data_IF_615807685962
#
_entry.id   IF_615807685962
#
_cell.length_a   1.000
_cell.length_b   1.000
_cell.length_c   1.000
_cell.angle_alpha   90.00
_cell.angle_beta   90.00
_cell.angle_gamma   90.00
#
_symmetry.space_group_name_H-M   'P 1'
#
loop_
_entity.id
_entity.type
_entity.pdbx_description
1 polymer ?
#
# COMPACT_ATOMS: atom_id res chain seq x y z
N UNK A 1 96.11 5.96 -24.21
CA UNK A 1 94.50 7.00 -23.82
C UNK A 1 93.20 6.14 -23.44
N UNK A 2 92.55 6.74 -22.64
CA UNK A 2 91.92 6.39 -21.61
C UNK A 2 90.44 5.64 -22.29
N UNK A 3 90.07 4.39 -21.89
CA UNK A 3 88.70 3.55 -22.23
C UNK A 3 87.77 4.25 -21.43
N UNK A 4 86.53 4.11 -22.20
CA UNK A 4 85.41 4.53 -21.35
C UNK A 4 84.49 3.93 -21.59
N UNK A 5 84.13 3.18 -20.12
CA UNK A 5 83.75 2.15 -19.54
C UNK A 5 82.02 2.73 -19.32
N UNK A 6 80.74 2.34 -20.24
CA UNK A 6 79.55 2.67 -19.92
C UNK A 6 79.13 1.42 -19.23
N UNK A 7 78.88 1.68 -18.11
CA UNK A 7 77.79 0.92 -16.88
C UNK A 7 76.74 1.55 -17.23
N UNK A 8 75.94 0.54 -17.89
CA UNK A 8 74.08 0.86 -17.62
C UNK A 8 73.67 0.74 -16.45
N UNK A 9 73.31 1.68 -16.23
CA UNK A 9 72.10 1.85 -14.99
C UNK A 9 70.83 1.48 -15.07
N UNK A 10 70.79 0.63 -14.81
CA UNK A 10 69.67 -0.13 -14.56
C UNK A 10 68.50 0.30 -13.67
N UNK A 11 67.43 1.27 -13.85
CA UNK A 11 66.78 2.12 -12.75
C UNK A 11 65.56 0.92 -13.05
N UNK A 12 65.29 0.24 -11.80
CA UNK A 12 64.28 -0.72 -11.53
C UNK A 12 62.94 0.32 -10.78
N UNK A 13 62.37 0.78 -12.47
CA UNK A 13 60.95 1.42 -11.62
C UNK A 13 60.01 0.18 -11.22
N UNK A 14 59.75 0.28 -10.00
CA UNK A 14 58.74 -0.50 -9.06
C UNK A 14 57.37 0.28 -9.11
N UNK A 15 56.85 -0.79 -10.22
CA UNK A 15 55.58 -0.71 -10.74
C UNK A 15 54.59 -0.80 -9.66
N UNK A 16 54.50 -0.62 -8.51
CA UNK A 16 53.14 -0.77 -7.20
C UNK A 16 51.74 -0.23 -8.16
N UNK A 17 51.44 -0.92 -8.71
CA UNK A 17 49.97 -0.92 -9.73
C UNK A 17 49.07 -1.70 -8.00
N UNK A 18 48.56 -0.27 -7.77
CA UNK A 18 47.14 -0.67 -6.40
C UNK A 18 46.08 -1.05 -7.68
N UNK A 19 45.76 -2.51 -7.76
CA UNK A 19 44.74 -2.91 -8.20
C UNK A 19 43.05 -2.04 -7.01
N UNK A 20 43.38 -1.07 -7.14
CA UNK A 20 41.47 -0.85 -7.08
C UNK A 20 40.88 -1.60 -7.25
N UNK A 21 40.94 -2.69 -6.42
CA UNK A 21 39.19 -3.78 -6.75
C UNK A 21 37.71 -2.29 -6.79
N UNK A 22 37.22 -2.11 -7.10
CA UNK A 22 36.29 -1.12 -7.25
C UNK A 22 35.58 -2.73 -7.83
N UNK A 23 35.21 -3.25 -6.84
CA UNK A 23 33.82 -4.10 -6.54
C UNK A 23 32.60 -2.91 -6.85
N UNK A 24 32.28 -2.80 -8.31
CA UNK A 24 30.82 -2.30 -8.46
C UNK A 24 29.84 -2.97 -7.98
N UNK A 25 29.46 -2.89 -6.65
CA UNK A 25 28.45 -2.77 -5.55
C UNK A 25 27.00 -2.42 -7.02
N UNK A 26 26.87 -3.65 -7.26
CA UNK A 26 25.51 -3.52 -7.95
C UNK A 26 24.28 -3.05 -7.42
N UNK A 27 23.77 -2.16 -7.69
CA UNK A 27 22.92 -1.39 -6.76
C UNK A 27 21.69 -2.02 -6.44
N UNK A 28 21.43 -2.61 -5.22
CA UNK A 28 20.56 -3.69 -5.46
C UNK A 28 19.25 -3.10 -4.70
N UNK A 29 18.08 -3.60 -5.62
CA UNK A 29 17.11 -2.37 -5.67
C UNK A 29 15.96 -3.80 -5.05
N UNK A 30 15.33 -3.24 -4.70
CA UNK A 30 13.93 -3.93 -4.12
C UNK A 30 12.34 -3.68 -4.86
N UNK A 31 11.83 -3.72 -5.27
CA UNK A 31 10.78 -3.54 -6.07
C UNK A 31 9.53 -4.23 -4.92
N UNK A 32 8.90 -2.93 -5.08
CA UNK A 32 8.11 -3.48 -3.48
C UNK A 32 5.99 -2.73 -4.55
N UNK A 33 4.91 -3.96 -5.15
CA UNK A 33 3.84 -3.40 -4.75
C UNK A 33 3.27 -3.33 -4.05
N UNK A 34 2.19 -1.95 -3.18
CA UNK A 34 1.26 -1.98 -2.09
C UNK A 34 0.15 -1.33 -2.39
N UNK A 35 -0.89 -1.89 -1.71
CA UNK A 35 -2.31 -1.72 -2.10
C UNK A 35 -2.50 0.26 -1.35
N UNK A 36 -2.78 0.87 -2.15
CA UNK A 36 -3.01 2.50 -1.92
C UNK A 36 -3.19 2.84 -0.86
N UNK A 37 -3.96 2.06 -0.04
CA UNK A 37 -4.27 2.33 1.38
C UNK A 37 -3.19 2.63 2.24
N UNK A 38 -1.92 2.02 2.23
CA UNK A 38 -0.75 1.65 3.19
C UNK A 38 0.20 2.61 2.83
N UNK A 39 0.45 3.59 1.65
CA UNK A 39 1.08 4.17 0.82
C UNK A 39 1.47 4.90 2.26
N UNK A 40 1.24 5.78 3.17
CA UNK A 40 2.13 6.65 4.09
C UNK A 40 2.52 5.81 4.82
N UNK A 41 1.86 4.17 5.66
CA UNK A 41 2.76 3.79 6.46
C UNK A 41 4.26 2.77 5.83
N UNK A 42 3.81 2.70 4.63
CA UNK A 42 5.22 1.95 3.56
C UNK A 42 6.46 3.29 3.16
N UNK A 43 6.08 4.28 3.00
CA UNK A 43 6.89 5.34 2.87
C UNK A 43 8.06 5.44 4.68
N UNK A 44 7.04 4.87 5.81
CA UNK A 44 7.60 5.50 7.07
C UNK A 44 8.51 4.24 7.47
N UNK A 45 7.91 2.76 6.89
CA UNK A 45 8.68 1.80 6.62
C UNK A 45 9.94 1.60 6.15
N UNK A 46 10.17 2.11 4.67
CA UNK A 46 11.10 1.87 4.38
C UNK A 46 12.24 3.38 5.08
N UNK A 47 11.95 4.33 4.98
CA UNK A 47 12.51 5.13 5.46
C UNK A 47 13.41 4.44 6.63
N UNK A 48 12.17 3.82 7.75
CA UNK A 48 12.96 4.31 8.68
C UNK A 48 13.82 2.30 8.85
N UNK A 49 13.82 1.41 7.93
CA UNK A 49 14.24 1.02 7.88
C UNK A 49 15.53 0.99 7.09
N UNK A 50 15.67 2.16 6.53
CA UNK A 50 16.87 2.36 5.76
C UNK A 50 17.96 3.29 7.04
N UNK A 51 17.44 3.52 7.97
CA UNK A 51 17.62 4.12 9.21
C UNK A 51 18.54 3.35 10.29
N UNK A 52 17.39 2.16 10.03
CA UNK A 52 17.93 0.76 11.67
C UNK A 52 19.06 0.38 11.38
N UNK A 53 20.17 0.93 10.67
CA UNK A 53 22.00 0.17 10.69
C UNK A 53 21.92 -0.99 10.19
N UNK A 54 20.79 -1.52 9.51
CA UNK A 54 20.98 -2.97 8.82
C UNK A 54 21.35 -2.62 7.32
N UNK A 55 22.66 -3.37 6.62
CA UNK A 55 22.84 -3.01 5.58
C UNK A 55 22.25 -3.03 4.43
N UNK A 56 21.21 -2.15 4.43
CA UNK A 56 20.62 -1.76 3.51
C UNK A 56 19.88 -0.37 3.44
N UNK A 57 20.31 0.51 2.66
CA UNK A 57 19.92 1.75 2.13
C UNK A 57 17.93 1.67 1.76
N UNK A 58 17.47 2.59 2.25
CA UNK A 58 16.00 3.09 1.68
C UNK A 58 16.18 3.05 0.75
N UNK A 59 17.39 3.66 0.14
CA UNK A 59 17.40 4.44 -1.38
C UNK A 59 17.37 3.03 -2.44
N UNK A 60 17.42 1.66 -1.76
CA UNK A 60 17.35 0.61 -2.53
C UNK A 60 15.82 0.42 -2.99
N UNK A 61 14.72 1.00 -2.58
CA UNK A 61 13.45 0.17 -2.39
C UNK A 61 12.52 1.23 -3.56
N UNK A 62 12.25 0.92 -4.63
CA UNK A 62 11.16 1.33 -5.92
C UNK A 62 9.51 1.02 -5.71
N UNK A 63 8.73 1.90 -4.73
CA UNK A 63 6.97 1.10 -4.60
C UNK A 63 6.65 1.81 -5.22
N UNK A 64 5.70 0.96 -5.70
CA UNK A 64 4.72 0.97 -6.58
C UNK A 64 3.19 0.99 -5.87
N UNK A 65 2.18 2.15 -5.92
CA UNK A 65 0.72 2.00 -5.25
C UNK A 65 -0.37 1.93 -6.08
N UNK A 66 -0.88 1.19 -5.82
CA UNK A 66 -2.13 0.57 -6.86
C UNK A 66 -2.92 -0.23 -6.10
N UNK A 67 -4.24 -0.43 -6.72
CA UNK A 67 -5.46 -1.66 -6.21
C UNK A 67 -4.41 -3.18 -6.63
N UNK A 68 -5.20 -3.72 -5.36
CA UNK A 68 -4.74 -5.20 -4.83
C UNK A 68 -5.33 -5.84 -6.37
N UNK A 69 -6.25 -6.21 -7.04
CA UNK A 69 -6.39 -7.01 -7.52
C UNK A 69 -5.45 -6.84 -9.36
N UNK A 70 -5.63 -5.23 -9.59
CA UNK A 70 -4.93 -4.49 -10.74
C UNK A 70 -3.27 -5.58 -10.39
N UNK A 71 -2.81 -5.29 -9.58
CA UNK A 71 -1.54 -5.80 -8.89
C UNK A 71 -1.13 -7.43 -8.99
N UNK A 72 -2.55 -8.11 -8.74
CA UNK A 72 -2.63 -9.65 -8.47
C UNK A 72 -2.47 -9.90 -10.32
N UNK A 73 -3.41 -9.09 -11.09
CA UNK A 73 -3.92 -9.87 -12.37
C UNK A 73 -2.44 -9.38 -13.22
N UNK A 74 -1.71 -8.36 -12.65
CA UNK A 74 -0.20 -7.80 -13.71
C UNK A 74 0.21 -9.37 -12.71
N UNK A 75 0.80 -9.30 -11.67
CA UNK A 75 1.85 -10.26 -11.14
C UNK A 75 1.83 -12.07 -11.42
N UNK A 76 -0.08 -12.66 -11.59
CA UNK A 76 -0.02 -13.51 -12.32
C UNK A 76 0.20 -13.77 -13.99
N UNK A 77 -0.51 -12.93 -14.48
CA UNK A 77 0.39 -12.34 -16.06
C UNK A 77 1.92 -12.59 -16.05
N UNK A 78 2.36 -12.23 -15.61
CA UNK A 78 4.07 -12.36 -15.71
C UNK A 78 4.63 -13.55 -15.02
N UNK A 79 4.09 -14.44 -14.26
CA UNK A 79 4.51 -15.86 -13.34
C UNK A 79 4.19 -16.83 -14.13
N UNK A 80 2.67 -16.72 -15.18
CA UNK A 80 2.15 -17.12 -16.03
C UNK A 80 2.80 -17.37 -17.27
N UNK A 81 3.75 -16.83 -18.05
CA UNK A 81 4.46 -17.36 -18.82
C UNK A 81 5.45 -18.00 -18.73
N UNK A 82 6.19 -18.89 -20.21
CA UNK A 82 7.33 -19.81 -19.46
C UNK A 82 8.34 -18.85 -19.16
N UNK A 83 9.29 -19.28 -18.16
CA UNK A 83 9.90 -18.62 -17.31
C UNK A 83 10.05 -16.87 -16.83
N UNK A 84 8.70 -16.50 -16.99
CA UNK A 84 8.13 -15.37 -16.59
C UNK A 84 8.41 -15.00 -15.37
N UNK A 85 8.77 -13.52 -15.00
CA UNK A 85 8.80 -13.26 -13.67
C UNK A 85 8.34 -11.75 -13.90
N UNK A 86 7.77 -11.54 -12.67
CA UNK A 86 7.23 -10.22 -12.09
C UNK A 86 8.38 -9.35 -11.65
N UNK A 87 7.95 -8.23 -12.16
CA UNK A 87 9.11 -6.75 -11.63
C UNK A 87 9.02 -6.56 -10.06
N UNK A 88 7.92 -7.21 -9.49
CA UNK A 88 7.72 -7.36 -7.79
C UNK A 88 8.86 -7.94 -6.94
N UNK A 89 9.52 -7.73 -6.15
CA UNK A 89 9.97 -8.73 -4.83
C UNK A 89 9.04 -8.95 -3.27
N UNK A 90 7.98 -7.92 -3.33
CA UNK A 90 6.80 -7.67 -2.48
C UNK A 90 5.66 -7.23 -2.66
N UNK A 91 4.39 -7.93 -2.67
CA UNK A 91 3.23 -7.68 -2.63
C UNK A 91 2.72 -7.68 -1.32
N UNK A 92 2.58 -6.25 -0.86
CA UNK A 92 1.27 -5.77 -0.01
C UNK A 92 -0.24 -5.83 -0.46
N UNK A 93 -1.29 -7.02 -0.44
CA UNK A 93 -2.38 -6.71 -0.57
C UNK A 93 -3.50 -5.72 0.26
N UNK A 94 -4.50 -5.53 0.58
CA UNK A 94 -5.38 -5.20 1.33
C UNK A 94 -6.15 -5.53 1.76
N UNK A 95 -6.19 -7.39 1.23
CA UNK A 95 -6.57 -8.11 1.79
C UNK A 95 -5.87 -9.45 1.62
N UNK A 96 -6.29 -10.57 2.59
CA UNK A 96 -5.79 -11.97 2.93
C UNK A 96 -5.72 -12.94 1.42
N UNK A 97 -7.31 -12.81 0.85
CA UNK A 97 -7.09 -13.85 -0.05
C UNK A 97 -6.40 -14.00 -1.65
N UNK A 98 -5.88 -12.60 -1.64
CA UNK A 98 -5.24 -11.96 -3.31
C UNK A 98 -4.14 -12.91 -3.04
N UNK A 99 -2.92 -12.74 -1.68
CA UNK A 99 -1.60 -13.34 -1.59
C UNK A 99 -1.82 -14.72 -1.36
N UNK A 100 -2.75 -15.44 -0.66
CA UNK A 100 -3.11 -17.37 -0.98
C UNK A 100 -3.21 -17.56 -1.88
N UNK A 101 -3.99 -16.81 -3.19
CA UNK A 101 -4.27 -17.12 -4.49
C UNK A 101 -2.87 -17.34 -5.04
N UNK A 102 -2.26 -16.22 -5.15
CA UNK A 102 -0.86 -16.15 -5.67
C UNK A 102 -0.47 -17.43 -5.40
N UNK A 103 -0.41 -17.58 -4.30
CA UNK A 103 0.85 -18.70 -3.53
C UNK A 103 0.42 -19.86 -3.74
N UNK A 104 -0.58 -20.01 -4.11
CA UNK A 104 -1.53 -21.10 -4.78
C UNK A 104 -1.29 -21.65 -5.94
N UNK A 105 -1.39 -20.34 -6.89
CA UNK A 105 -0.89 -20.49 -8.47
C UNK A 105 0.36 -20.48 -8.54
N UNK A 106 1.48 -20.21 -7.65
CA UNK A 106 2.60 -19.59 -7.95
C UNK A 106 3.79 -20.69 -6.92
N UNK A 107 3.51 -21.71 -6.60
CA UNK A 107 4.21 -22.33 -5.05
C UNK A 107 5.60 -22.42 -5.13
N UNK A 108 6.33 -22.46 -6.46
CA UNK A 108 7.73 -22.52 -6.72
C UNK A 108 7.97 -21.00 -6.03
N UNK A 109 7.56 -19.82 -6.45
CA UNK A 109 8.09 -18.25 -6.42
C UNK A 109 7.89 -17.83 -5.63
N UNK A 110 6.04 -17.76 -5.26
CA UNK A 110 5.77 -16.94 -3.86
C UNK A 110 5.85 -17.57 -3.08
N UNK A 111 6.13 -17.31 -1.49
CA UNK A 111 6.55 -17.49 -0.62
C UNK A 111 5.23 -17.75 0.34
N UNK A 112 5.30 -18.10 1.50
CA UNK A 112 3.97 -18.02 2.56
C UNK A 112 3.43 -16.60 2.41
N UNK A 113 2.54 -16.43 2.87
CA UNK A 113 1.87 -14.64 3.13
C UNK A 113 1.86 -15.00 4.43
N UNK A 114 2.16 -13.40 5.13
CA UNK A 114 2.11 -12.53 5.67
C UNK A 114 1.30 -11.42 6.29
N UNK A 115 0.35 -11.83 7.56
CA UNK A 115 -0.46 -10.81 7.97
C UNK A 115 0.46 -9.88 8.49
N UNK A 116 -0.13 -8.43 7.82
CA UNK A 116 1.06 -7.37 8.20
C UNK A 116 0.19 -6.10 9.19
N UNK A 117 -1.00 -6.18 8.87
CA UNK A 117 -2.19 -5.13 8.86
C UNK A 117 -3.54 -5.75 8.77
N UNK A 118 -4.11 -4.95 9.68
CA UNK A 118 -6.01 -4.92 9.58
C UNK A 118 -6.60 -3.48 9.38
N UNK A 119 -7.15 -3.46 8.23
CA UNK A 119 -7.47 -2.05 7.85
C UNK A 119 -9.25 -1.34 8.93
N UNK A 120 -9.11 -0.38 8.34
CA UNK A 120 -10.41 0.10 8.79
C UNK A 120 -11.46 1.19 7.74
N UNK A 121 -12.57 1.05 7.50
CA UNK A 121 -13.52 1.50 6.61
C UNK A 121 -14.25 2.69 7.53
N UNK A 122 -13.91 4.03 6.20
CA UNK A 122 -14.36 5.33 6.58
C UNK A 122 -15.50 5.85 6.39
N UNK A 123 -16.56 6.57 6.36
CA UNK A 123 -17.36 7.44 5.48
C UNK A 123 -16.75 8.39 5.93
N UNK A 124 -15.92 9.37 5.11
CA UNK A 124 -15.70 11.00 5.45
C UNK A 124 -16.89 11.88 4.34
N UNK A 125 -16.97 12.97 5.09
CA UNK A 125 -17.58 14.20 4.74
C UNK A 125 -16.88 15.17 4.78
N UNK A 126 -16.26 15.35 3.88
CA UNK A 126 -15.30 16.50 4.17
C UNK A 126 -15.87 18.42 4.27
N UNK A 127 -16.83 18.21 3.60
CA UNK A 127 -17.55 19.53 3.09
C UNK A 127 -18.86 18.84 2.86
N UNK A 128 -19.38 17.70 2.93
CA UNK A 128 -20.80 16.95 2.79
C UNK A 128 -21.60 16.88 4.14
N UNK A 129 -22.91 16.65 4.17
CA UNK A 129 -24.02 16.23 5.30
C UNK A 129 -22.95 16.15 6.37
N UNK A 130 -22.78 16.03 7.83
CA UNK A 130 -22.78 15.60 9.08
C UNK A 130 -23.01 14.16 9.19
N UNK A 131 -21.94 13.23 9.09
CA UNK A 131 -21.95 11.42 9.05
C UNK A 131 -21.85 11.48 10.26
N UNK A 132 -20.98 11.74 11.54
CA UNK A 132 -21.08 11.83 12.89
C UNK A 132 -22.05 11.45 13.96
N UNK A 133 -23.23 11.95 13.41
CA UNK A 133 -24.58 12.30 14.31
C UNK A 133 -25.33 10.73 13.56
N UNK A 134 -25.18 9.67 12.59
CA UNK A 134 -25.72 8.99 12.07
C UNK A 134 -25.81 7.96 12.92
N UNK A 135 -26.47 7.83 14.13
CA UNK A 135 -27.05 6.54 14.59
C UNK A 135 -25.90 5.68 15.09
N UNK A 136 -26.40 4.18 14.89
CA UNK A 136 -25.93 3.10 14.69
C UNK A 136 -25.38 2.64 13.59
N UNK A 137 -26.06 3.32 12.29
CA UNK A 137 -25.83 2.73 10.87
C UNK A 137 -24.83 3.24 10.30
N UNK A 138 -24.36 4.83 10.75
CA UNK A 138 -23.21 5.86 10.08
C UNK A 138 -24.28 6.26 9.11
N UNK A 139 -25.01 5.83 8.81
CA UNK A 139 -25.30 6.06 7.18
C UNK A 139 -27.31 5.68 7.35
N UNK A 140 -27.92 7.32 7.70
CA UNK A 140 -29.05 7.09 7.12
C UNK A 140 -30.09 6.69 6.18
N UNK A 141 -29.38 7.17 4.96
CA UNK A 141 -29.66 7.29 3.19
C UNK A 141 -28.96 7.35 2.54
N UNK A 142 -27.78 7.17 1.50
CA UNK A 142 -26.93 7.94 0.66
C UNK A 142 -27.65 8.60 -0.01
N UNK A 143 -28.94 8.06 -0.70
CA UNK A 143 -30.15 8.51 -1.30
C UNK A 143 -30.51 9.91 -1.31
N UNK A 144 -30.69 10.72 0.01
CA UNK A 144 -30.81 11.05 0.78
C UNK A 144 -29.46 12.64 0.80
N UNK A 145 -28.46 12.03 0.92
CA UNK A 145 -27.33 13.09 0.31
C UNK A 145 -26.97 13.57 -0.93
N UNK A 146 -27.36 12.35 -1.74
CA UNK A 146 -27.31 12.45 -3.59
C UNK A 146 -28.14 14.07 -3.75
N UNK A 147 -28.74 14.57 -2.94
CA UNK A 147 -29.57 15.24 -3.24
C UNK A 147 -28.51 16.80 -3.74
N UNK A 148 -28.50 17.27 -4.86
CA UNK A 148 -28.58 18.10 -6.29
C UNK A 148 -27.44 17.51 -7.37
N UNK A 149 -26.49 17.46 -7.31
CA UNK A 149 -25.60 17.60 -8.17
C UNK A 149 -24.17 16.22 -7.32
N UNK A 150 -24.10 15.49 -6.50
CA UNK A 150 -22.98 14.75 -6.52
C UNK A 150 -23.15 13.34 -6.05
N UNK A 151 -22.11 13.33 -6.15
CA UNK A 151 -22.07 11.57 -5.96
C UNK A 151 -20.91 11.30 -5.27
N UNK A 152 -21.15 9.92 -4.30
CA UNK A 152 -20.22 9.52 -3.07
C UNK A 152 -18.91 9.15 -3.91
N UNK A 153 -18.15 9.39 -3.18
CA UNK A 153 -16.74 8.16 -4.08
C UNK A 153 -16.29 6.81 -3.48
N UNK A 154 -16.15 6.28 -4.22
CA UNK A 154 -16.38 4.52 -3.89
C UNK A 154 -14.81 4.10 -4.71
N UNK A 155 -14.05 3.30 -4.20
CA UNK A 155 -12.92 2.73 -4.76
C UNK A 155 -13.76 1.05 -5.59
N UNK A 156 -13.30 0.86 -6.62
CA UNK A 156 -13.92 -0.47 -7.71
C UNK A 156 -14.17 -1.61 -6.78
N UNK A 157 -15.02 -1.90 -6.41
CA UNK A 157 -15.24 -3.21 -5.58
C UNK A 157 -15.09 -4.24 -6.12
N UNK A 158 -14.66 -4.77 -7.14
CA UNK A 158 -13.94 -5.54 -8.04
C UNK A 158 -12.24 -5.76 -7.83
N UNK A 159 -11.40 -4.77 -7.91
CA UNK A 159 -10.34 -4.55 -7.55
C UNK A 159 -9.55 -3.95 -6.42
N UNK A 160 -10.67 -3.31 -5.50
CA UNK A 160 -10.13 -2.92 -4.28
C UNK A 160 -10.86 -3.27 -3.24
N UNK A 161 -10.07 -4.17 -2.22
CA UNK A 161 -10.84 -4.30 -1.24
C UNK A 161 -11.77 -3.60 -0.29
N UNK A 162 -11.49 -2.17 0.01
CA UNK A 162 -11.83 -1.67 0.59
C UNK A 162 -13.24 -0.65 -0.10
N UNK A 163 -13.35 -1.11 -1.31
CA UNK A 163 -14.20 -1.03 -2.16
C UNK A 163 -15.46 -2.09 -1.70
N UNK A 164 -14.88 -3.06 -2.01
CA UNK A 164 -15.74 -4.28 -1.67
C UNK A 164 -16.16 -4.19 -0.37
N UNK A 165 -15.57 -3.74 0.90
CA UNK A 165 -15.87 -3.32 2.29
C UNK A 165 -17.18 -2.16 1.93
N UNK A 166 -17.08 -1.26 1.36
CA UNK A 166 -18.41 -0.24 0.71
C UNK A 166 -19.07 -0.74 0.47
N UNK A 167 -19.34 -1.80 -0.35
CA UNK A 167 -20.31 -2.35 -1.23
C UNK A 167 -21.03 -2.83 0.23
N UNK A 168 -20.13 -4.09 0.72
CA UNK A 168 -21.28 -4.53 1.93
C UNK A 168 -21.59 -3.56 2.88
N UNK A 169 -21.27 -2.68 2.94
CA UNK A 169 -21.88 -1.53 3.80
C UNK A 169 -23.31 -0.68 3.48
N UNK A 170 -22.76 -0.69 2.04
CA UNK A 170 -24.14 -0.71 1.32
C UNK A 170 -25.46 -1.79 1.26
N UNK A 171 -24.83 -2.66 1.11
CA UNK A 171 -25.56 -4.08 0.52
C UNK A 171 -26.36 -3.85 2.57
N UNK A 172 -25.35 -4.50 3.65
CA UNK A 172 -26.05 -4.98 5.03
C UNK A 172 -25.92 -3.62 5.75
N UNK A 173 -26.03 -2.30 5.57
CA UNK A 173 -26.22 -1.36 6.51
C UNK A 173 -27.54 -0.80 5.62
N UNK A 174 -26.77 -0.57 4.43
CA UNK A 174 -28.58 0.50 3.77
C UNK A 174 -29.09 0.07 2.68
N UNK A 175 -29.63 -1.09 2.62
CA UNK A 175 -30.14 -1.95 1.42
C UNK A 175 -29.89 -1.40 0.29
N UNK A 176 -28.64 -1.12 -0.23
CA UNK A 176 -28.37 -0.64 -1.46
C UNK A 176 -27.52 -1.71 -1.99
N UNK A 177 -28.15 -1.87 -3.30
CA UNK A 177 -27.38 -2.24 -4.50
C UNK A 177 -26.33 -1.92 -5.12
N UNK A 178 -25.19 -2.32 -4.84
CA UNK A 178 -23.77 -1.73 -6.22
C UNK A 178 -22.91 -2.61 -5.87
N UNK A 179 -22.41 -2.67 -7.15
CA UNK A 179 -22.68 -1.92 -8.21
C UNK A 179 -23.92 -2.38 -9.25
N UNK A 180 -24.69 -2.18 -10.29
CA UNK A 180 -25.90 -3.26 -11.23
C UNK A 180 -26.95 -2.63 -10.42
N UNK A 181 -27.31 -1.47 -9.33
CA UNK A 181 -28.15 -1.21 -9.02
C UNK A 181 -28.68 0.25 -9.27
N UNK A 182 -30.27 0.63 -8.76
CA UNK A 182 -30.63 1.65 -9.18
C UNK A 182 -30.14 2.98 -8.60
N UNK A 183 -29.14 2.74 -7.52
CA UNK A 183 -28.27 3.81 -7.03
C UNK A 183 -27.01 3.99 -7.82
N UNK A 184 -26.41 3.09 -8.48
CA UNK A 184 -25.04 3.25 -9.64
C UNK A 184 -24.83 4.64 -9.84
N UNK A 185 -25.79 5.51 -10.31
CA UNK A 185 -25.53 7.17 -10.63
C UNK A 185 -24.91 8.13 -9.25
N UNK A 186 -25.25 7.70 -8.16
CA UNK A 186 -25.35 8.25 -7.02
C UNK A 186 -23.58 7.93 -6.41
N UNK A 187 -22.87 7.01 -7.29
CA UNK A 187 -21.10 7.06 -6.70
C UNK A 187 -20.09 6.84 -7.86
N UNK A 188 -19.64 7.48 -7.57
CA UNK A 188 -18.16 7.69 -8.60
C UNK A 188 -17.10 6.98 -7.73
N UNK A 189 -17.10 5.51 -9.05
CA UNK A 189 -16.33 4.91 -8.95
C UNK A 189 -14.67 5.44 -8.99
N UNK A 190 -14.07 5.11 -8.44
CA UNK A 190 -12.53 5.07 -8.71
C UNK A 190 -11.87 3.79 -8.31
N UNK A 191 -10.49 3.62 -9.36
CA UNK A 191 -9.50 2.55 -9.20
C UNK A 191 -8.89 1.91 -8.33
N UNK A 192 -8.29 3.12 -7.37
CA UNK A 192 -8.06 2.39 -5.64
C UNK A 192 -8.46 3.47 -4.48
N UNK A 193 -8.50 3.19 -3.62
CA UNK A 193 -8.97 4.07 -2.50
C UNK A 193 -7.83 4.92 -1.98
N UNK A 194 -6.39 5.28 -2.83
CA UNK A 194 -5.49 6.13 -3.39
C UNK A 194 -6.25 7.03 -3.85
N UNK A 195 -6.73 6.90 -5.04
CA UNK A 195 -8.02 7.88 -5.91
C UNK A 195 -9.00 8.15 -5.24
N UNK A 196 -9.90 7.64 -4.85
CA UNK A 196 -10.94 7.74 -3.78
C UNK A 196 -10.92 8.42 -2.78
N UNK A 197 -9.55 8.77 -2.06
CA UNK A 197 -9.40 9.52 -0.63
C UNK A 197 -8.24 10.93 -1.73
N UNK A 198 -8.45 10.87 -2.44
CA UNK A 198 -7.50 12.06 -3.28
C UNK A 198 -8.99 12.91 -4.19
N UNK A 199 -9.63 11.90 -4.16
CA UNK A 199 -11.29 13.14 -5.07
C UNK A 199 -11.71 13.34 -3.92
N UNK A 200 -12.49 12.98 -2.20
CA UNK A 200 -12.87 13.45 -1.67
C UNK A 200 -11.92 14.86 -1.06
N UNK A 201 -10.74 14.91 -1.10
CA UNK A 201 -9.74 15.48 -0.37
C UNK A 201 -9.11 16.89 -1.08
N UNK A 202 -9.77 16.63 -2.59
CA UNK A 202 -9.16 17.75 -3.59
C UNK A 202 -10.81 19.04 -3.61
N UNK A 203 -11.89 18.29 -2.94
CA UNK A 203 -12.66 18.87 -3.03
C UNK A 203 -12.84 20.39 -1.77
N UNK A 204 -13.23 21.29 -2.21
CA UNK A 204 -12.84 22.70 -1.78
C UNK A 204 -14.24 22.90 -1.28
N UNK A 205 -15.04 22.79 -1.18
CA UNK A 205 -16.76 23.27 -0.70
C UNK A 205 -18.04 22.23 -0.76
N UNK A 206 -18.88 22.20 -0.40
CA UNK A 206 -20.65 21.86 -0.21
C UNK A 206 -20.78 21.59 -1.70
N UNK A 207 -20.42 22.33 -2.95
CA UNK A 207 -20.64 22.31 -4.01
C UNK A 207 -19.73 21.45 -5.15
N UNK A 208 -18.19 21.38 -4.71
CA UNK A 208 -17.40 20.87 -5.27
C UNK A 208 -17.26 19.31 -5.20
N UNK A 209 -17.67 18.70 -6.24
CA UNK A 209 -17.66 17.16 -5.87
C UNK A 209 -17.16 16.27 -6.52
N UNK A 210 -16.32 15.23 -5.87
CA UNK A 210 -17.06 14.54 -4.43
C UNK A 210 -16.60 14.85 -2.99
N UNK A 211 -17.47 15.47 -2.61
CA UNK A 211 -16.94 15.42 -0.94
C UNK A 211 -17.14 14.54 0.05
N UNK A 212 -17.62 13.94 -0.28
CA UNK A 212 -18.15 12.94 0.61
C UNK A 212 -17.50 11.07 -0.18
N UNK A 213 -17.09 10.58 0.93
CA UNK A 213 -16.46 9.10 0.06
C UNK A 213 -15.77 8.15 1.26
N UNK A 214 -16.19 6.74 0.87
CA UNK A 214 -15.38 5.36 1.45
C UNK A 214 -13.89 5.86 1.44
N UNK A 215 -13.10 5.48 2.38
CA UNK A 215 -12.01 5.58 2.26
C UNK A 215 -10.99 5.30 3.97
N UNK A 216 -9.82 4.70 3.75
CA UNK A 216 -9.30 4.18 4.57
C UNK A 216 -9.18 4.96 5.65
N UNK A 217 -9.40 4.53 6.95
CA UNK A 217 -8.91 5.24 8.42
C UNK A 217 -7.22 5.77 7.96
N UNK A 218 -6.48 4.84 7.56
CA UNK A 218 -5.13 5.48 7.73
C UNK A 218 -4.51 6.71 6.89
N UNK A 219 -5.45 7.25 5.58
CA UNK A 219 -5.54 7.92 5.02
C UNK A 219 -5.86 9.36 5.98
N UNK A 220 -6.73 9.79 6.90
CA UNK A 220 -6.91 10.70 7.89
C UNK A 220 -6.37 10.47 9.07
N UNK A 221 -5.61 9.25 9.16
CA UNK A 221 -4.48 9.48 10.37
C UNK A 221 -3.41 10.22 10.37
N UNK A 222 -3.45 10.96 11.75
CA UNK A 222 -1.82 11.21 11.99
C UNK A 222 -1.03 10.40 12.82
N UNK A 223 -0.03 10.15 12.06
CA UNK A 223 1.10 9.45 12.74
C UNK A 223 2.21 9.65 13.41
N UNK A 224 1.96 10.65 14.20
CA UNK A 224 2.48 11.28 15.45
C UNK A 224 1.83 10.88 16.23
N UNK A 225 0.12 10.28 16.61
CA UNK A 225 -0.49 10.14 17.54
C UNK A 225 -1.13 8.87 17.13
N UNK A 226 -1.31 8.17 16.31
CA UNK A 226 -2.04 7.00 16.46
C UNK A 226 -3.64 6.84 16.02
N UNK A 227 -4.18 8.28 15.59
CA UNK A 227 -5.45 8.62 16.20
C UNK A 227 -6.02 9.21 14.52
N UNK A 228 -7.03 9.37 14.29
CA UNK A 228 -7.49 10.58 13.28
C UNK A 228 -6.82 11.58 13.38
N UNK A 229 -6.44 12.48 12.29
CA UNK A 229 -5.71 14.07 12.90
C UNK A 229 -6.95 14.87 13.15
N UNK A 230 -6.54 15.69 14.15
CA UNK A 230 -7.30 16.93 14.44
C UNK A 230 -6.24 18.06 14.40
N UNK A 231 -7.16 19.29 14.04
CA UNK A 231 -8.60 19.42 13.05
C UNK A 231 -8.54 18.45 12.02
N UNK A 232 -9.57 17.72 11.91
CA UNK A 232 -10.07 17.18 10.48
C UNK A 232 -11.12 18.15 9.97
N UNK A 233 -10.88 18.37 8.62
CA UNK A 233 -11.92 19.29 7.76
C UNK A 233 -13.28 18.45 7.84
N UNK A 234 -14.36 18.40 7.79
CA UNK A 234 -15.59 17.73 8.16
C UNK A 234 -16.11 16.80 9.22
N UNK A 235 -16.30 16.19 8.69
CA UNK A 235 -17.05 14.37 10.02
C UNK A 235 -16.88 13.77 9.42
N UNK A 236 -16.46 12.29 10.31
CA UNK A 236 -16.43 10.93 9.84
C UNK A 236 -17.08 9.78 10.28
N UNK A 237 -17.35 8.63 9.76
CA UNK A 237 -17.69 7.90 10.38
C UNK A 237 -16.92 6.72 10.43
N UNK A 238 -16.55 5.86 11.49
CA UNK A 238 -15.92 4.32 11.54
C UNK A 238 -16.86 3.16 11.36
N UNK A 239 -16.90 2.31 10.51
CA UNK A 239 -17.32 1.33 10.43
C UNK A 239 -16.88 0.35 11.17
N UNK A 240 -17.29 -0.37 12.32
CA UNK A 240 -16.62 -1.12 13.10
C UNK A 240 -17.25 -2.60 12.92
N UNK A 241 -16.52 -3.84 13.37
CA UNK A 241 -17.43 -5.18 13.33
C UNK A 241 -18.62 -5.11 14.41
N UNK A 242 -18.52 -4.13 15.43
CA UNK A 242 -19.68 -3.93 16.57
C UNK A 242 -21.14 -3.16 16.53
N UNK A 243 -20.78 -2.04 15.16
CA UNK A 243 -21.60 -0.76 15.03
C UNK A 243 -23.37 -1.23 14.47
N UNK A 244 -23.73 -2.39 13.71
CA UNK A 244 -24.72 -2.83 13.08
C UNK A 244 -25.39 -3.85 13.50
N UNK A 245 -26.61 -3.54 14.21
CA UNK A 245 -27.86 -4.50 14.46
C UNK A 245 -27.26 -6.01 14.57
N UNK A 246 -26.44 -5.98 15.52
CA UNK A 246 -25.65 -7.63 15.84
C UNK A 246 -25.13 -8.41 14.66
N UNK A 247 -25.10 -7.43 12.99
CA UNK A 247 -23.78 -7.99 12.12
C UNK A 247 -22.92 -6.95 11.53
N UNK A 248 -21.77 -7.70 11.34
CA UNK A 248 -20.61 -6.60 11.21
C UNK A 248 -21.26 -5.82 9.61
N UNK A 249 -20.97 -4.61 9.64
CA UNK A 249 -21.21 -3.85 8.56
C UNK A 249 -20.20 -4.32 7.44
N UNK A 250 -19.20 -4.70 7.16
CA UNK A 250 -18.61 -5.42 6.39
C UNK A 250 -17.77 -6.35 6.52
N UNK A 251 -17.11 -6.98 5.97
CA UNK A 251 -15.89 -7.86 6.39
C UNK A 251 -14.33 -7.76 7.04
N UNK A 252 -13.70 -8.20 7.74
CA UNK A 252 -12.57 -7.89 8.29
C UNK A 252 -11.67 -7.76 7.25
N UNK A 253 -10.68 -5.62 6.73
CA UNK A 253 -9.85 -5.41 6.26
C UNK A 253 -8.64 -6.36 6.77
N UNK A 254 -8.47 -7.65 6.83
CA UNK A 254 -6.90 -8.72 7.20
C UNK A 254 -5.97 -8.44 6.03
N UNK A 255 -5.03 -7.91 6.25
CA UNK A 255 -4.07 -7.78 5.22
C UNK A 255 -2.83 -8.43 4.95
N UNK A 256 -2.53 -8.91 3.96
CA UNK A 256 -1.56 -10.00 3.86
C UNK A 256 -0.39 -9.88 2.86
N UNK A 257 0.61 -9.66 2.78
CA UNK A 257 2.28 -9.20 1.98
C UNK A 257 2.36 -11.14 2.05
N UNK A 258 3.52 -10.97 0.63
CA UNK A 258 3.78 -12.32 0.52
C UNK A 258 5.55 -11.44 -0.65
N UNK A 259 5.97 -12.25 -0.33
CA UNK A 259 7.66 -12.08 -1.37
C UNK A 259 7.76 -12.92 -2.37
N UNK A 260 7.99 -12.77 -3.58
CA UNK A 260 8.08 -13.27 -4.52
C UNK A 260 9.53 -13.16 -5.27
N UNK A 261 10.19 -14.67 -5.45
CA UNK A 261 11.51 -14.88 -5.63
C UNK A 261 11.72 -14.95 -7.20
N UNK A 262 12.94 -14.51 -7.56
CA UNK A 262 13.16 -15.16 -9.06
C UNK A 262 13.22 -13.48 -9.51
N UNK A 263 12.95 -12.36 -9.38
CA UNK A 263 13.29 -10.95 -10.45
C UNK A 263 15.11 -10.91 -10.27
N UNK A 264 15.62 -10.74 -11.30
CA UNK A 264 17.09 -10.02 -11.23
C UNK A 264 17.24 -8.95 -10.93
N UNK A 265 18.45 -8.61 -10.12
CA UNK A 265 19.48 -7.89 -9.33
C UNK A 265 18.09 -7.23 -7.80
N UNK A 266 17.52 -8.02 -7.43
CA UNK A 266 17.12 -8.53 -6.30
C UNK A 266 17.74 -9.16 -5.51
N UNK A 267 17.63 -8.87 -4.04
CA UNK A 267 18.43 -9.84 -3.23
C UNK A 267 17.37 -10.56 -1.73
N UNK A 268 17.41 -11.62 -2.05
CA UNK A 268 16.10 -12.87 -1.09
C UNK A 268 16.77 -11.63 0.50
N UNK A 269 18.08 -12.04 0.43
CA UNK A 269 18.40 -11.28 2.03
C UNK A 269 18.16 -9.70 2.31
N UNK A 270 17.88 -9.14 1.50
CA UNK A 270 17.17 -7.47 1.85
C UNK A 270 15.64 -7.68 1.39
N UNK A 271 15.29 -8.35 0.69
CA UNK A 271 13.56 -8.93 1.53
C UNK A 271 13.15 -9.37 2.27
N UNK A 272 14.15 -10.29 3.01
CA UNK A 272 13.88 -11.06 4.09
C UNK A 272 14.19 -10.27 5.16
N UNK A 273 15.47 -9.36 5.51
CA UNK A 273 15.68 -8.60 6.31
C UNK A 273 14.08 -7.42 6.53
N UNK A 274 13.78 -6.71 5.45
CA UNK A 274 12.59 -5.67 5.39
C UNK A 274 11.75 -6.35 5.71
N UNK A 275 10.82 -7.64 5.58
CA UNK A 275 9.96 -9.07 6.04
C UNK A 275 10.31 -8.71 7.76
N UNK A 276 11.39 -8.69 7.73
CA UNK A 276 11.47 -9.33 9.30
C UNK A 276 11.04 -7.59 10.09
N UNK A 277 12.08 -6.76 9.49
CA UNK A 277 11.81 -5.38 9.82
C UNK A 277 10.53 -4.90 10.07
N UNK A 278 9.71 -5.00 9.26
CA UNK A 278 8.14 -5.40 9.28
C UNK A 278 7.42 -5.32 10.23
N UNK A 279 7.59 -6.87 10.87
CA UNK A 279 7.24 -7.61 11.53
C UNK A 279 7.96 -7.57 13.14
N UNK A 280 9.36 -6.56 12.99
CA UNK A 280 9.43 -6.14 14.33
C UNK A 280 8.94 -5.13 15.62
N UNK A 281 9.14 -5.22 16.60
CA UNK A 281 8.32 -4.14 17.13
C UNK A 281 8.60 -2.47 16.85
N UNK A 282 9.94 -2.14 16.30
CA UNK A 282 9.65 -1.09 15.81
C UNK A 282 8.92 -0.76 14.23
N UNK A 283 8.85 -1.84 13.40
CA UNK A 283 8.06 -1.84 12.61
C UNK A 283 6.48 -1.99 12.32
N UNK A 284 5.96 -2.45 13.67
CA UNK A 284 4.38 -2.61 14.03
C UNK A 284 4.16 -1.13 14.75
N UNK A 285 5.22 -0.29 15.22
CA UNK A 285 5.15 0.72 15.97
C UNK A 285 4.78 1.92 14.95
N UNK A 286 5.35 1.77 13.78
CA UNK A 286 4.85 2.70 12.42
C UNK A 286 3.47 2.07 12.09
N UNK A 287 3.17 0.94 11.32
CA UNK A 287 1.84 0.37 11.29
C UNK A 287 0.83 1.15 12.11
N UNK A 288 1.03 0.51 13.43
CA UNK A 288 0.29 1.10 14.48
C UNK A 288 -0.26 2.38 14.65
N UNK A 289 0.45 3.39 14.26
CA UNK A 289 0.86 4.81 14.10
C UNK A 289 -0.17 5.09 13.21
N UNK A 290 0.07 4.25 12.15
CA UNK A 290 -1.41 4.91 10.56
C UNK A 290 -2.28 4.47 10.52
N UNK A 291 -2.71 4.08 11.96
CA UNK A 291 -4.27 3.63 12.48
C UNK A 291 -4.60 2.17 11.74
N UNK A 292 -3.44 1.26 11.76
CA UNK A 292 -4.00 -0.21 11.99
C UNK A 292 -3.86 -1.06 13.05
N UNK A 293 -4.45 -2.52 12.73
CA UNK A 293 -4.23 -3.18 13.65
C UNK A 293 -3.41 -4.08 13.79
#
# INVERSE_FOLDING_TARGET
MKKLSIRKITLSVSASVLMLSSSATWAQSITVAVAANFQGAMVQLVNAFGASGLPFSGSSFTVTYGATGDFQTAINTALAAPGGTTPYDLFFAADDTTPAALRTGHPTVVQVPFRYAEGKLILWSKYGPNVSTSGSSGFTNPASYAYANGQVAIANPVTAPYGTAAQQVLSRVNAITYPGGAYDAKFAQYTTIGTTYTAVNASTSATTYPNIGFVAKSQLCDSSTGAIRTPLTGTYFEYTPATVNGNPPHDRLLQDAVAIRGRAGSTNAAVDAFIAYVGSTAGRAIILKNCYI
#
